data_IF_510065525525
#
_entry.id   IF_510065525525
#
_cell.length_a   1.000
_cell.length_b   1.000
_cell.length_c   1.000
_cell.angle_alpha   90.00
_cell.angle_beta   90.00
_cell.angle_gamma   90.00
#
_symmetry.space_group_name_H-M   'P 1'
#
loop_
_entity.id
_entity.type
_entity.pdbx_description
1 polymer ?
#
# COMPACT_ATOMS: atom_id res chain seq x y z
N UNK A 1 10.98 -5.73 35.20
CA UNK A 1 9.65 -5.21 34.24
C UNK A 1 10.17 -5.68 32.65
N UNK A 2 9.39 -6.66 32.05
CA UNK A 2 9.35 -6.43 30.98
C UNK A 2 9.07 -5.46 29.89
N UNK A 3 9.39 -5.29 29.16
CA UNK A 3 8.95 -4.11 27.79
C UNK A 3 7.52 -4.28 27.88
N UNK A 4 7.00 -5.76 27.20
CA UNK A 4 5.67 -5.32 27.18
C UNK A 4 4.45 -4.95 28.93
N UNK A 5 5.42 -5.19 30.14
CA UNK A 5 4.89 -4.54 31.52
C UNK A 5 5.06 -2.94 31.35
N UNK A 6 5.80 -2.09 30.89
CA UNK A 6 6.14 -1.44 30.53
C UNK A 6 4.94 -0.54 29.58
N UNK A 7 4.96 -1.03 28.07
CA UNK A 7 3.39 -0.87 27.48
C UNK A 7 2.20 -1.16 28.12
N UNK A 8 1.77 -1.69 28.97
CA UNK A 8 0.70 -2.31 29.92
C UNK A 8 0.64 -1.37 30.67
N UNK A 9 1.81 -0.60 31.38
CA UNK A 9 1.54 0.26 32.50
C UNK A 9 1.36 2.16 32.12
N UNK A 10 1.83 1.57 30.53
CA UNK A 10 2.09 3.18 30.02
C UNK A 10 0.50 3.60 28.93
N UNK A 11 0.18 2.54 28.93
CA UNK A 11 -1.63 2.05 28.54
C UNK A 11 -2.31 2.43 29.87
N UNK A 12 -2.18 1.64 30.92
CA UNK A 12 -3.45 2.32 31.91
C UNK A 12 -2.77 3.74 32.53
N UNK A 13 -1.83 4.08 32.51
CA UNK A 13 -1.62 5.60 32.81
C UNK A 13 -2.05 6.53 31.67
N UNK A 14 -2.68 5.82 30.47
CA UNK A 14 -3.48 6.80 29.28
C UNK A 14 -2.21 7.58 28.34
N UNK A 15 -1.08 7.48 28.96
CA UNK A 15 0.26 8.20 27.95
C UNK A 15 0.41 7.57 27.01
N UNK A 16 -0.19 6.08 26.61
CA UNK A 16 -0.31 5.27 24.84
C UNK A 16 -1.77 4.96 24.48
N UNK A 17 -2.08 5.19 23.17
CA UNK A 17 -3.43 4.84 23.31
C UNK A 17 -3.52 3.10 22.50
N UNK A 18 -4.49 2.60 22.78
CA UNK A 18 -4.71 1.00 22.99
C UNK A 18 -4.02 0.47 21.22
N UNK A 19 -3.96 1.30 20.19
CA UNK A 19 -3.66 1.44 18.65
C UNK A 19 -1.94 1.47 18.96
N UNK A 20 -1.55 2.34 19.65
CA UNK A 20 0.01 2.36 19.99
C UNK A 20 0.56 1.46 21.03
N UNK A 21 0.23 0.50 21.48
CA UNK A 21 0.13 -0.19 22.68
C UNK A 21 0.73 -2.24 21.77
N UNK A 22 0.04 -2.11 20.56
CA UNK A 22 -1.01 -2.82 20.05
C UNK A 22 0.48 -2.92 19.05
N UNK A 23 0.75 -1.68 18.44
CA UNK A 23 1.84 -1.35 17.25
C UNK A 23 2.69 -1.81 17.82
N UNK A 24 3.71 -1.40 19.30
CA UNK A 24 4.94 -2.01 19.90
C UNK A 24 4.77 -3.37 20.20
N UNK A 25 3.87 -4.11 20.59
CA UNK A 25 4.21 -4.95 20.71
C UNK A 25 4.44 -6.27 20.04
N UNK A 26 3.49 -5.78 18.82
CA UNK A 26 3.94 -6.40 17.49
C UNK A 26 4.97 -6.18 17.13
N UNK A 27 6.03 -4.78 17.22
CA UNK A 27 7.22 -4.68 16.38
C UNK A 27 8.20 -5.44 17.28
N UNK A 28 7.81 -5.49 18.78
CA UNK A 28 8.40 -6.23 19.60
C UNK A 28 8.68 -7.76 19.44
N UNK A 29 7.67 -8.55 19.39
CA UNK A 29 7.12 -10.04 18.79
C UNK A 29 7.99 -10.51 17.68
N UNK A 30 8.02 -9.27 16.53
CA UNK A 30 8.54 -9.41 15.43
C UNK A 30 10.19 -9.40 15.29
N UNK A 31 10.32 -8.43 16.06
CA UNK A 31 12.05 -8.83 16.33
C UNK A 31 12.91 -9.58 17.59
N UNK A 32 11.62 -9.71 18.05
CA UNK A 32 11.81 -11.12 19.13
C UNK A 32 12.27 -12.51 18.58
N UNK A 33 11.29 -12.72 17.62
CA UNK A 33 11.19 -13.64 16.32
C UNK A 33 12.38 -13.66 15.57
N UNK A 34 12.35 -12.70 15.13
CA UNK A 34 13.94 -12.38 14.22
C UNK A 34 15.41 -12.95 15.04
N UNK A 35 15.49 -12.01 16.28
CA UNK A 35 16.49 -12.48 17.06
C UNK A 35 17.07 -13.46 18.01
N UNK A 36 15.75 -14.17 18.12
CA UNK A 36 15.81 -15.60 18.50
C UNK A 36 16.38 -16.72 17.80
N UNK A 37 16.61 -16.18 15.86
CA UNK A 37 16.82 -17.25 15.42
C UNK A 37 19.02 -17.48 15.29
N UNK A 38 20.31 -16.22 16.26
CA UNK A 38 20.89 -15.82 16.18
C UNK A 38 21.26 -15.81 17.69
N UNK A 39 20.55 -15.39 18.64
CA UNK A 39 20.80 -15.16 20.26
C UNK A 39 19.91 -16.01 21.06
N UNK A 40 20.58 -16.05 22.27
CA UNK A 40 19.80 -16.31 23.50
C UNK A 40 18.43 -15.81 23.52
N UNK A 41 17.51 -15.85 24.27
CA UNK A 41 16.06 -16.01 24.91
C UNK A 41 16.37 -14.31 25.25
N UNK A 42 17.41 -14.29 26.50
CA UNK A 42 17.24 -13.09 27.03
C UNK A 42 18.05 -12.27 26.26
N UNK A 43 19.01 -11.99 25.62
CA UNK A 43 20.13 -11.05 24.21
C UNK A 43 18.54 -10.81 23.47
N UNK A 44 18.01 -11.59 22.67
CA UNK A 44 17.24 -11.70 21.34
C UNK A 44 15.91 -10.72 22.39
N UNK A 45 14.97 -10.93 23.75
CA UNK A 45 14.64 -10.13 24.45
C UNK A 45 15.18 -8.47 24.29
N UNK A 46 16.33 -8.48 25.24
CA UNK A 46 16.70 -6.95 25.43
C UNK A 46 17.06 -6.35 23.96
N UNK A 47 17.51 -7.14 22.92
CA UNK A 47 17.46 -6.38 22.01
C UNK A 47 16.26 -6.06 21.08
N UNK A 48 15.27 -6.97 20.70
CA UNK A 48 13.97 -6.81 20.65
C UNK A 48 13.43 -5.30 21.01
N UNK A 49 13.31 -5.23 21.97
CA UNK A 49 13.16 -3.93 23.17
C UNK A 49 13.40 -2.86 22.53
N UNK A 50 14.71 -2.37 22.64
CA UNK A 50 15.57 -1.64 21.78
C UNK A 50 15.18 -1.57 20.22
N UNK A 51 14.89 -2.24 19.45
CA UNK A 51 14.42 -2.45 18.21
C UNK A 51 12.98 -1.67 18.39
N UNK A 52 12.28 -2.41 19.12
CA UNK A 52 10.80 -1.95 19.07
C UNK A 52 10.64 -0.39 19.26
N UNK A 53 11.45 -0.04 20.17
CA UNK A 53 11.35 1.20 20.91
C UNK A 53 11.75 2.46 19.78
N UNK A 54 12.99 2.21 19.66
CA UNK A 54 13.72 2.99 18.66
C UNK A 54 12.96 3.25 17.20
N UNK A 55 12.21 2.29 16.39
CA UNK A 55 11.53 2.20 15.49
C UNK A 55 10.18 2.58 15.90
N UNK A 56 9.50 3.08 16.88
CA UNK A 56 8.58 3.25 17.20
C UNK A 56 8.49 4.99 17.10
N UNK A 57 9.72 5.39 18.06
CA UNK A 57 10.11 6.78 18.28
C UNK A 57 10.59 7.02 17.06
N UNK A 58 11.43 6.80 16.27
CA UNK A 58 11.76 7.16 14.69
C UNK A 58 9.85 7.74 13.59
N UNK A 59 8.98 6.84 13.85
CA UNK A 59 7.62 6.80 13.17
C UNK A 59 7.15 7.73 13.40
N UNK A 60 7.30 8.10 15.24
CA UNK A 60 6.35 9.11 15.93
C UNK A 60 7.28 9.94 15.38
N UNK A 61 8.11 10.40 15.37
CA UNK A 61 9.01 11.89 14.50
C UNK A 61 8.51 11.80 13.14
N UNK A 62 9.01 11.12 12.70
CA UNK A 62 8.06 11.05 11.02
C UNK A 62 6.73 11.47 10.81
N UNK A 63 6.22 10.90 11.43
CA UNK A 63 4.45 11.08 11.88
C UNK A 63 4.40 12.69 12.13
N UNK A 64 5.17 13.06 12.94
CA UNK A 64 4.48 14.70 13.64
C UNK A 64 5.43 15.40 12.59
N UNK A 65 6.00 15.48 11.83
CA UNK A 65 7.13 16.04 10.87
C UNK A 65 6.20 15.97 9.61
N UNK A 66 5.19 15.02 9.11
CA UNK A 66 4.44 15.03 8.29
C UNK A 66 3.36 15.86 8.34
N UNK A 67 2.66 15.62 9.28
CA UNK A 67 1.57 16.38 10.26
C UNK A 67 1.78 17.88 9.96
N UNK A 68 2.78 18.34 10.30
CA UNK A 68 3.38 19.75 10.35
C UNK A 68 3.47 20.41 9.09
N UNK A 69 3.66 19.80 7.42
CA UNK A 69 4.54 19.26 6.85
C UNK A 69 3.05 19.68 5.86
N UNK A 70 2.18 18.43 6.39
CA UNK A 70 0.64 18.99 5.70
C UNK A 70 -0.33 20.62 6.08
N UNK A 71 0.08 20.43 7.13
CA UNK A 71 -0.53 21.62 7.64
C UNK A 71 0.35 23.40 6.81
N UNK A 72 1.23 23.36 7.05
CA UNK A 72 1.98 24.06 6.30
C UNK A 72 1.87 24.14 4.63
N UNK A 73 2.15 23.48 3.94
CA UNK A 73 0.93 23.35 2.73
C UNK A 73 -0.49 23.69 2.40
N UNK A 74 -1.29 23.30 3.36
CA UNK A 74 -2.62 23.64 3.44
C UNK A 74 -2.93 25.04 3.41
N UNK A 75 -2.15 25.76 4.81
CA UNK A 75 -1.84 26.83 5.05
C UNK A 75 -1.26 27.84 3.63
N UNK A 76 -0.30 27.70 3.05
CA UNK A 76 0.07 28.29 1.79
C UNK A 76 -0.73 28.11 0.77
N UNK A 77 -1.22 27.20 0.34
CA UNK A 77 -2.88 26.93 -0.26
C UNK A 77 -3.52 28.03 -0.34
N UNK A 78 -4.13 28.06 1.27
CA UNK A 78 -5.79 28.50 1.50
C UNK A 78 -4.80 30.19 1.35
N UNK A 79 -3.80 31.03 2.28
CA UNK A 79 -2.97 32.35 1.59
C UNK A 79 -3.26 32.30 0.50
N UNK A 80 -2.90 31.76 -0.32
CA UNK A 80 -2.39 32.06 -1.78
C UNK A 80 -3.78 32.03 -2.93
N UNK A 81 -5.29 31.41 -2.05
CA UNK A 81 -6.22 31.36 -2.55
C UNK A 81 -6.92 32.93 -2.13
N UNK A 82 -6.97 33.22 -0.67
CA UNK A 82 -7.32 34.40 0.23
C UNK A 82 -6.04 35.85 -0.70
N UNK A 83 -5.09 35.80 -0.87
CA UNK A 83 -4.32 36.80 -1.25
C UNK A 83 -4.88 37.67 -2.06
N UNK A 84 -5.60 37.11 -3.42
CA UNK A 84 -5.98 37.95 -4.09
C UNK A 84 -7.23 38.80 -3.93
N UNK A 85 -7.70 39.21 -2.65
CA UNK A 85 -8.70 40.30 -2.43
C UNK A 85 -9.27 39.83 -0.93
N UNK A 86 -8.27 39.16 -0.02
CA UNK A 86 -9.11 38.66 1.17
C UNK A 86 -10.10 37.87 1.27
N UNK A 87 -11.11 37.70 0.50
CA UNK A 87 -12.28 36.85 0.22
C UNK A 87 -11.37 35.71 -0.73
N UNK A 88 -12.78 34.07 -0.55
CA UNK A 88 -12.73 33.37 -1.18
C UNK A 88 -12.99 33.84 -2.51
N UNK A 89 -12.49 33.58 -3.92
CA UNK A 89 -12.81 33.75 -4.71
C UNK A 89 -12.67 32.63 -5.32
N UNK A 90 -13.83 33.10 -6.48
CA UNK A 90 -13.94 31.47 -7.28
C UNK A 90 -13.37 30.76 -8.30
N UNK A 91 -12.33 31.65 -8.87
CA UNK A 91 -11.41 31.87 -9.60
C UNK A 91 -9.82 31.36 -8.57
N UNK A 92 -9.77 31.60 -7.48
CA UNK A 92 -8.91 30.80 -6.71
C UNK A 92 -9.13 29.38 -6.32
N UNK A 93 -10.55 29.23 -6.08
CA UNK A 93 -10.88 27.46 -5.67
C UNK A 93 -10.59 26.99 -7.02
N UNK A 94 -11.04 27.31 -7.89
CA UNK A 94 -10.74 26.81 -9.33
C UNK A 94 -9.55 26.41 -9.98
N UNK A 95 -8.43 27.09 -9.95
CA UNK A 95 -7.25 27.09 -10.02
C UNK A 95 -6.58 25.71 -9.22
N UNK A 96 -7.04 25.49 -7.83
CA UNK A 96 -6.38 24.17 -6.94
C UNK A 96 -7.18 23.19 -7.53
N UNK A 97 -8.36 22.95 -8.52
CA UNK A 97 -8.75 21.93 -9.42
C UNK A 97 -8.04 22.12 -10.74
N UNK A 98 -7.76 22.99 -11.16
CA UNK A 98 -7.38 23.00 -12.84
C UNK A 98 -6.84 23.92 -13.05
N UNK A 99 -6.00 24.24 -14.29
CA UNK A 99 -5.30 24.74 -15.00
C UNK A 99 -6.07 26.26 -15.36
N UNK A 100 -5.51 27.27 -15.01
CA UNK A 100 -6.31 28.47 -15.29
C UNK A 100 -5.47 29.10 -16.73
N UNK A 101 -4.38 28.44 -16.63
CA UNK A 101 -3.35 29.27 -17.73
C UNK A 101 -3.13 30.78 -17.27
N UNK A 102 -3.19 31.30 -16.34
CA UNK A 102 -3.16 33.12 -16.05
C UNK A 102 -1.56 33.27 -15.56
N UNK A 103 -1.08 32.15 -14.95
CA UNK A 103 0.38 32.15 -14.83
C UNK A 103 0.29 32.86 -13.33
N UNK A 104 -0.65 33.13 -13.06
CA UNK A 104 -1.05 34.41 -11.53
C UNK A 104 -0.68 33.57 -10.37
N UNK A 105 -0.41 32.20 -10.04
CA UNK A 105 -0.38 31.43 -8.79
C UNK A 105 0.81 30.68 -8.31
N UNK A 106 1.78 30.42 -7.93
CA UNK A 106 3.22 30.02 -7.29
C UNK A 106 2.56 28.60 -7.38
N UNK A 107 1.56 27.52 -7.18
CA UNK A 107 1.69 25.79 -6.99
C UNK A 107 0.65 25.70 -8.03
N UNK A 108 1.43 24.32 -8.37
CA UNK A 108 0.71 23.83 -9.47
C UNK A 108 -0.96 23.24 -9.06
N UNK A 109 -1.82 23.66 -9.78
CA UNK A 109 -3.08 22.94 -9.98
C UNK A 109 -2.90 21.12 -9.70
N UNK A 110 -4.22 20.61 -9.11
CA UNK A 110 -4.36 19.17 -9.19
C UNK A 110 -3.92 18.50 -10.13
N UNK A 111 -5.14 18.50 -11.30
CA UNK A 111 -4.70 18.16 -12.84
C UNK A 111 -3.24 18.39 -13.33
N UNK A 112 -2.43 19.37 -13.19
CA UNK A 112 -1.10 19.59 -13.81
C UNK A 112 -0.57 18.63 -12.92
N UNK A 113 -0.36 18.37 -11.53
CA UNK A 113 0.53 17.52 -10.75
C UNK A 113 0.07 15.68 -10.76
N UNK A 114 -1.25 15.42 -11.07
CA UNK A 114 -1.52 14.05 -11.73
C UNK A 114 -0.94 13.95 -12.98
N UNK A 115 -0.92 15.14 -14.14
CA UNK A 115 -0.74 14.42 -15.19
C UNK A 115 1.09 14.90 -15.19
N UNK A 116 1.89 15.48 -14.45
CA UNK A 116 3.18 15.26 -14.30
C UNK A 116 3.64 13.90 -14.31
N UNK A 117 2.91 13.32 -13.39
CA UNK A 117 3.32 11.95 -12.15
C UNK A 117 2.88 11.17 -13.71
N UNK A 118 1.58 11.15 -14.10
CA UNK A 118 1.56 10.14 -15.14
C UNK A 118 2.38 10.07 -16.38
N UNK A 119 2.69 11.39 -16.89
CA UNK A 119 4.15 11.50 -17.78
C UNK A 119 5.27 10.96 -17.23
N UNK A 120 5.60 11.05 -16.10
CA UNK A 120 6.69 10.83 -15.76
C UNK A 120 6.82 9.00 -15.34
N UNK A 121 5.85 8.40 -14.90
CA UNK A 121 5.33 6.83 -15.41
C UNK A 121 5.68 6.31 -16.47
N UNK A 122 4.96 7.27 -17.33
CA UNK A 122 5.12 6.96 -18.99
C UNK A 122 6.77 6.98 -19.48
N UNK A 123 7.30 8.01 -18.91
CA UNK A 123 8.91 8.31 -19.59
C UNK A 123 9.78 7.34 -19.03
N UNK A 124 9.53 6.43 -17.81
CA UNK A 124 10.17 5.80 -17.27
C UNK A 124 9.86 4.37 -17.81
N UNK A 125 8.58 4.20 -18.15
CA UNK A 125 8.60 2.73 -18.68
C UNK A 125 8.09 2.89 -20.33
N UNK A 126 9.08 3.58 -21.25
CA UNK A 126 8.98 3.98 -22.23
C UNK A 126 9.79 2.93 -22.92
N UNK A 127 10.80 2.76 -22.86
CA UNK A 127 11.94 2.06 -23.20
C UNK A 127 11.52 0.70 -23.08
N UNK A 128 11.27 0.21 -21.82
CA UNK A 128 10.46 -0.96 -22.17
C UNK A 128 9.22 -1.58 -22.76
N UNK A 129 8.74 -0.81 -22.66
CA UNK A 129 7.22 -1.00 -23.81
C UNK A 129 7.59 -0.37 -25.16
N UNK A 130 8.61 -0.03 -25.76
CA UNK A 130 9.16 0.16 -27.03
C UNK A 130 9.89 -1.22 -27.07
N UNK A 131 10.57 -1.60 -26.61
CA UNK A 131 11.46 -3.18 -26.21
C UNK A 131 10.19 -4.11 -26.57
N UNK A 132 9.62 -3.98 -26.06
CA UNK A 132 8.44 -4.81 -25.78
C UNK A 132 7.67 -4.93 -27.60
N UNK A 133 7.19 -3.96 -27.74
CA UNK A 133 6.27 -3.55 -29.06
C UNK A 133 7.35 -4.03 -30.63
N UNK A 134 8.71 -3.83 -30.07
CA UNK A 134 9.67 -4.34 -31.42
C UNK A 134 9.85 -5.99 -31.24
N UNK A 135 9.64 -6.50 -30.26
CA UNK A 135 9.41 -8.19 -30.14
C UNK A 135 8.37 -8.63 -30.91
N UNK A 136 7.78 -8.17 -31.57
CA UNK A 136 6.16 -8.25 -31.60
C UNK A 136 5.04 -8.73 -31.03
N UNK A 137 5.63 -8.51 -29.61
CA UNK A 137 4.72 -8.97 -28.48
C UNK A 137 3.00 -8.43 -28.44
N UNK A 138 3.03 -6.92 -28.77
CA UNK A 138 1.57 -6.50 -28.27
C UNK A 138 1.22 -6.47 -29.42
N UNK A 139 1.28 -7.08 -30.67
CA UNK A 139 0.52 -6.65 -31.83
C UNK A 139 -0.05 -7.92 -33.06
N UNK A 140 0.56 -8.88 -32.71
CA UNK A 140 0.11 -9.81 -33.78
C UNK A 140 0.02 -11.57 -33.66
N UNK A 141 0.95 -12.19 -32.91
CA UNK A 141 0.88 -13.76 -32.17
C UNK A 141 0.38 -13.72 -30.61
N UNK A 142 -0.85 -14.17 -30.56
CA UNK A 142 -1.76 -14.79 -29.32
C UNK A 142 -1.07 -15.76 -28.70
N UNK A 143 -0.34 -16.36 -28.89
CA UNK A 143 0.53 -17.71 -28.64
C UNK A 143 2.04 -17.22 -28.08
N UNK A 144 2.78 -16.07 -28.55
CA UNK A 144 3.59 -15.40 -27.92
C UNK A 144 3.79 -14.63 -26.75
N UNK A 145 2.33 -13.81 -26.92
CA UNK A 145 1.70 -12.83 -25.66
C UNK A 145 1.71 -13.63 -24.47
N UNK A 146 1.22 -14.66 -24.11
CA UNK A 146 0.68 -15.38 -23.13
C UNK A 146 2.18 -15.66 -22.19
N UNK A 147 2.88 -16.70 -23.18
CA UNK A 147 4.48 -16.92 -22.58
C UNK A 147 4.82 -15.97 -21.86
N UNK A 148 5.32 -14.72 -23.04
CA UNK A 148 5.87 -13.66 -22.28
C UNK A 148 5.51 -12.47 -20.95
N UNK A 149 3.66 -12.92 -21.38
CA UNK A 149 2.45 -12.56 -19.95
C UNK A 149 3.18 -13.42 -18.75
N UNK A 150 3.08 -14.26 -18.83
CA UNK A 150 3.65 -15.17 -17.85
C UNK A 150 5.19 -14.95 -17.32
N UNK A 151 6.22 -14.77 -18.02
CA UNK A 151 7.72 -14.48 -17.93
C UNK A 151 7.49 -13.01 -17.17
N UNK A 152 6.56 -12.02 -17.79
CA UNK A 152 6.66 -10.83 -16.84
C UNK A 152 5.99 -10.96 -15.96
N UNK A 153 5.33 -11.63 -15.36
CA UNK A 153 4.17 -11.69 -14.17
C UNK A 153 5.77 -12.25 -12.87
N UNK A 154 6.58 -13.26 -13.42
CA UNK A 154 7.82 -14.40 -12.57
C UNK A 154 8.38 -13.01 -12.11
N UNK A 155 9.05 -12.25 -13.32
CA UNK A 155 9.97 -11.44 -13.17
C UNK A 155 9.42 -10.51 -11.85
N UNK A 156 8.17 -9.86 -12.56
CA UNK A 156 7.60 -8.65 -11.14
C UNK A 156 7.58 -9.35 -9.75
N UNK A 157 7.32 -10.38 -9.53
CA UNK A 157 7.47 -11.55 -8.59
C UNK A 157 9.04 -12.12 -7.79
N UNK A 158 10.01 -11.74 -8.74
CA UNK A 158 11.07 -11.73 -8.40
C UNK A 158 11.50 -12.90 -8.84
N UNK A 159 10.78 -13.78 -9.28
CA UNK A 159 11.23 -15.40 -9.99
C UNK A 159 12.08 -15.00 -11.36
N UNK A 160 12.89 -15.25 -11.46
CA UNK A 160 13.97 -15.72 -12.78
C UNK A 160 12.92 -16.07 -13.93
N UNK A 161 12.84 -15.65 -14.77
CA UNK A 161 12.34 -16.64 -16.18
C UNK A 161 13.09 -16.70 -16.98
N UNK A 162 14.36 -16.40 -17.17
CA UNK A 162 15.10 -15.99 -17.95
C UNK A 162 14.78 -15.34 -19.10
N UNK A 163 13.82 -14.61 -19.32
CA UNK A 163 13.61 -13.65 -20.49
C UNK A 163 13.75 -12.08 -20.31
N UNK A 164 15.38 -11.84 -21.08
CA UNK A 164 15.92 -10.77 -20.83
C UNK A 164 14.81 -9.49 -21.13
N UNK A 165 13.62 -9.66 -22.32
CA UNK A 165 12.72 -8.33 -22.14
C UNK A 165 11.69 -8.18 -20.88
N UNK A 166 11.22 -9.11 -20.81
CA UNK A 166 10.46 -9.47 -19.35
C UNK A 166 11.39 -8.73 -17.96
N UNK A 167 12.38 -8.88 -17.92
CA UNK A 167 13.13 -8.71 -16.58
C UNK A 167 13.64 -7.10 -16.87
N UNK A 168 13.94 -6.59 -18.06
CA UNK A 168 13.91 -4.95 -18.39
C UNK A 168 12.56 -4.81 -17.69
N UNK A 169 11.38 -4.98 -18.63
CA UNK A 169 10.39 -4.55 -18.07
C UNK A 169 10.04 -4.44 -16.55
N UNK A 170 9.96 -5.36 -15.84
CA UNK A 170 9.80 -5.97 -14.66
C UNK A 170 10.52 -4.88 -13.19
N UNK A 171 11.74 -4.84 -14.24
CA UNK A 171 12.57 -3.53 -13.55
C UNK A 171 12.23 -1.83 -13.14
N UNK A 172 11.55 -1.86 -14.87
CA UNK A 172 11.27 -0.63 -15.13
C UNK A 172 9.86 -0.02 -14.41
N UNK A 173 8.94 -1.39 -14.43
CA UNK A 173 7.50 -1.31 -13.34
C UNK A 173 7.66 -1.29 -12.39
N UNK A 174 8.71 -1.44 -11.36
CA UNK A 174 9.04 -1.54 -10.01
C UNK A 174 9.58 -0.38 -9.64
N UNK A 175 10.38 -0.18 -10.42
CA UNK A 175 11.35 1.45 -10.33
C UNK A 175 10.30 2.34 -10.24
N UNK A 176 9.38 2.38 -10.84
CA UNK A 176 8.13 3.16 -11.58
C UNK A 176 7.00 3.02 -10.41
N UNK A 177 6.25 2.19 -9.53
CA UNK A 177 5.81 1.82 -8.36
C UNK A 177 6.54 2.40 -7.28
N UNK A 178 7.54 2.17 -7.01
CA UNK A 178 8.24 2.65 -5.83
C UNK A 178 8.74 4.34 -5.90
N UNK A 179 8.83 4.62 -7.00
CA UNK A 179 8.63 6.12 -7.60
C UNK A 179 7.27 6.86 -7.15
N UNK A 180 6.30 6.18 -7.54
CA UNK A 180 5.07 7.08 -7.40
C UNK A 180 4.88 6.51 -5.57
N UNK A 181 5.23 5.08 -5.25
CA UNK A 181 4.78 5.40 -3.65
C UNK A 181 6.06 6.24 -2.76
N UNK A 182 7.08 6.48 -3.20
CA UNK A 182 7.77 7.63 -2.58
C UNK A 182 6.88 8.88 -2.59
N UNK A 183 6.67 9.30 -4.19
CA UNK A 183 6.02 10.54 -4.15
C UNK A 183 4.83 10.76 -3.33
N UNK A 184 3.65 9.48 -3.40
CA UNK A 184 2.91 9.80 -2.00
C UNK A 184 2.96 9.92 -0.53
N UNK A 185 4.44 8.92 -0.30
CA UNK A 185 4.01 9.09 0.78
C UNK A 185 5.44 10.60 1.64
N UNK A 186 5.66 10.73 0.41
CA UNK A 186 6.44 12.58 0.36
C UNK A 186 5.23 13.29 0.75
N UNK A 187 4.06 13.07 0.17
CA UNK A 187 3.14 14.03 0.35
C UNK A 187 2.46 13.94 1.60
N UNK A 188 2.58 12.94 2.17
CA UNK A 188 1.94 12.82 3.63
C UNK A 188 0.82 11.11 3.68
N UNK A 189 1.44 10.89 2.47
CA UNK A 189 0.92 9.19 2.64
C UNK A 189 1.61 8.61 3.81
N UNK A 190 1.49 7.11 3.92
CA UNK A 190 2.22 6.47 4.71
C UNK A 190 1.77 5.03 3.73
N UNK A 191 2.30 4.64 2.73
CA UNK A 191 1.98 3.11 2.25
C UNK A 191 3.51 2.50 2.77
N UNK A 192 3.20 1.40 3.37
CA UNK A 192 4.81 0.51 3.67
C UNK A 192 5.17 -0.14 1.68
N UNK A 193 6.54 -0.42 2.42
CA UNK A 193 7.11 -0.74 1.35
C UNK A 193 7.05 -2.33 1.71
N UNK A 194 6.12 -3.47 0.78
CA UNK A 194 6.23 -4.68 0.86
C UNK A 194 7.09 -5.52 -0.19
N UNK A 195 7.68 -6.06 0.27
CA UNK A 195 8.81 -7.24 -0.49
C UNK A 195 7.85 -8.13 -1.41
N UNK A 196 6.47 -8.61 -1.32
CA UNK A 196 5.82 -9.68 -1.47
C UNK A 196 4.24 -8.85 -2.52
N UNK A 197 4.98 -7.44 -2.67
CA UNK A 197 4.07 -6.55 -4.18
C UNK A 197 5.32 -6.66 -5.16
N UNK A 198 4.25 -7.57 -6.27
CA UNK A 198 4.51 -7.43 -7.50
C UNK A 198 3.37 -6.65 -8.21
N UNK A 199 2.12 -6.90 -8.25
CA UNK A 199 1.25 -5.71 -9.49
C UNK A 199 -0.27 -5.82 -8.61
N UNK A 200 -0.61 -4.55 -8.81
CA UNK A 200 -1.74 -4.06 -8.09
C UNK A 200 -3.02 -5.44 -8.77
N UNK A 201 -3.62 -5.73 -7.80
CA UNK A 201 -4.71 -6.81 -7.81
C UNK A 201 -5.97 -6.00 -8.35
N UNK A 202 -6.86 -6.84 -9.36
CA UNK A 202 -8.00 -6.38 -9.50
C UNK A 202 -8.83 -7.79 -9.41
N UNK A 203 -10.19 -7.22 -9.14
CA UNK A 203 -10.96 -8.06 -8.99
C UNK A 203 -12.64 -7.52 -10.04
N UNK A 204 -12.58 -8.81 -10.88
CA UNK A 204 -13.82 -8.70 -11.17
C UNK A 204 -15.24 -9.18 -10.73
N UNK A 205 -15.62 -7.90 -9.85
CA UNK A 205 -16.53 -7.88 -8.91
C UNK A 205 -18.23 -8.69 -9.51
N UNK A 206 -18.15 -8.34 -10.86
CA UNK A 206 -19.35 -9.02 -11.61
C UNK A 206 -19.00 -10.81 -11.54
N UNK A 207 -18.19 -11.22 -11.71
CA UNK A 207 -17.88 -12.75 -11.84
C UNK A 207 -17.60 -13.03 -10.31
N UNK A 208 -16.92 -12.62 -9.55
CA UNK A 208 -17.18 -12.88 -8.25
C UNK A 208 -19.18 -12.80 -7.53
N UNK A 209 -19.38 -11.46 -8.21
CA UNK A 209 -20.70 -12.32 -7.41
C UNK A 209 -21.42 -13.07 -8.08
N UNK A 210 -21.64 -13.30 -9.13
CA UNK A 210 -21.86 -14.50 -9.53
C UNK A 210 -21.69 -15.94 -9.22
N UNK A 211 -20.84 -15.76 -9.32
CA UNK A 211 -20.24 -16.88 -8.30
C UNK A 211 -20.27 -17.34 -7.04
N UNK A 212 -20.66 -16.35 -6.43
CA UNK A 212 -21.23 -16.10 -4.98
C UNK A 212 -20.06 -16.50 -3.77
N UNK A 213 -19.63 -16.71 -2.65
CA UNK A 213 -19.07 -16.75 -1.96
C UNK A 213 -18.22 -17.97 -2.09
N UNK A 214 -18.77 -19.35 -2.04
CA UNK A 214 -18.20 -20.57 -1.57
C UNK A 214 -18.02 -21.25 -2.54
N UNK A 215 -18.21 -20.84 -4.13
CA UNK A 215 -17.46 -20.99 -5.49
C UNK A 215 -16.09 -20.24 -5.56
N UNK A 216 -16.23 -18.80 -4.91
CA UNK A 216 -15.02 -17.87 -4.97
C UNK A 216 -14.13 -18.33 -3.94
N UNK A 217 -14.36 -18.54 -2.54
CA UNK A 217 -13.82 -19.23 -1.48
C UNK A 217 -13.15 -20.57 -1.79
N UNK A 218 -13.73 -21.80 -2.10
CA UNK A 218 -12.98 -22.70 -2.85
C UNK A 218 -11.95 -22.72 -3.91
N UNK A 219 -12.23 -21.66 -5.00
CA UNK A 219 -11.22 -21.86 -5.59
C UNK A 219 -9.86 -20.35 -5.22
N UNK A 220 -10.16 -19.49 -4.41
CA UNK A 220 -9.26 -18.46 -4.27
C UNK A 220 -8.12 -19.42 -3.01
N UNK A 221 -9.01 -20.17 -2.13
CA UNK A 221 -7.96 -20.87 -0.50
C UNK A 221 -7.13 -21.15 -1.15
N UNK A 222 -6.90 -22.36 -2.27
CA UNK A 222 -5.54 -23.34 -2.14
C UNK A 222 -4.90 -21.91 -3.14
N UNK A 223 -5.07 -21.13 -3.52
CA UNK A 223 -4.09 -20.15 -4.22
C UNK A 223 -3.43 -19.20 -3.34
N UNK A 224 -3.85 -19.29 -2.20
CA UNK A 224 -3.52 -17.74 -1.36
C UNK A 224 -1.82 -18.47 -0.32
N UNK A 225 -0.64 -18.02 -0.32
CA UNK A 225 0.14 -18.25 1.25
C UNK A 225 -0.24 -17.89 2.29
N UNK A 226 -0.79 -18.76 2.72
CA UNK A 226 -1.64 -18.57 3.89
C UNK A 226 -0.15 -18.62 5.29
N UNK A 227 0.86 -19.00 4.93
CA UNK A 227 1.93 -18.42 5.64
C UNK A 227 2.63 -17.22 6.46
N UNK A 228 2.31 -16.36 4.58
CA UNK A 228 2.88 -14.78 4.48
C UNK A 228 1.46 -14.06 4.48
N UNK A 229 -0.21 -14.09 4.85
CA UNK A 229 -1.14 -13.64 5.54
C UNK A 229 -1.45 -13.33 6.27
N UNK A 230 -0.89 -11.95 7.08
CA UNK A 230 -0.83 -11.33 8.25
C UNK A 230 -2.03 -10.83 8.75
N UNK A 231 -2.71 -10.94 9.37
CA UNK A 231 -4.01 -10.01 10.52
C UNK A 231 -3.08 -8.81 10.36
N UNK A 232 -3.92 -7.95 10.17
CA UNK A 232 -3.72 -6.31 10.36
C UNK A 232 -3.87 -5.62 11.53
N UNK A 233 -4.88 -6.42 12.45
CA UNK A 233 -5.44 -6.37 13.91
C UNK A 233 -4.02 -7.06 14.96
N UNK A 234 -4.19 -8.16 14.47
CA UNK A 234 -2.89 -8.46 15.73
C UNK A 234 -1.55 -8.80 14.89
N UNK A 235 -0.96 -8.61 13.91
CA UNK A 235 0.47 -9.03 13.33
C UNK A 235 0.57 -10.32 13.14
N UNK A 236 -0.04 -11.01 13.34
CA UNK A 236 -0.13 -12.57 13.26
C UNK A 236 -0.31 -13.15 12.56
N UNK A 237 -0.31 -14.70 12.00
CA UNK A 237 -0.56 -15.25 10.78
C UNK A 237 -1.78 -15.78 11.00
N UNK A 238 -2.30 -15.85 10.20
CA UNK A 238 -4.00 -15.89 10.18
C UNK A 238 -4.28 -17.18 10.83
N UNK A 239 -4.86 -17.83 12.10
CA UNK A 239 -4.66 -19.19 11.98
C UNK A 239 -6.20 -19.88 11.17
N UNK A 240 -6.08 -21.29 10.98
CA UNK A 240 -6.88 -22.13 10.06
C UNK A 240 -7.99 -21.85 10.40
N UNK A 241 -8.74 -21.97 11.76
CA UNK A 241 -10.05 -21.68 11.88
C UNK A 241 -10.66 -20.14 11.79
N UNK A 242 -9.69 -19.06 11.52
CA UNK A 242 -9.79 -17.64 11.01
C UNK A 242 -10.00 -17.60 9.39
N UNK A 243 -9.59 -18.56 9.06
CA UNK A 243 -9.42 -18.04 7.42
C UNK A 243 -10.66 -17.54 6.56
N UNK A 244 -11.72 -18.58 6.83
CA UNK A 244 -13.09 -18.34 6.27
C UNK A 244 -13.73 -17.01 6.50
N UNK A 245 -13.24 -16.46 8.29
CA UNK A 245 -13.83 -15.30 8.13
C UNK A 245 -13.61 -14.27 7.54
N UNK A 246 -11.92 -14.23 7.61
CA UNK A 246 -11.17 -13.14 6.58
C UNK A 246 -11.21 -13.26 5.38
N UNK A 247 -11.74 -14.61 4.29
CA UNK A 247 -12.51 -14.75 3.31
C UNK A 247 -13.53 -13.97 3.10
N UNK A 248 -14.71 -14.15 3.99
CA UNK A 248 -15.90 -13.62 4.02
C UNK A 248 -15.48 -11.75 4.15
N UNK A 249 -14.43 -11.60 4.80
CA UNK A 249 -14.64 -10.02 4.99
C UNK A 249 -13.78 -9.57 3.71
N UNK A 250 -12.62 -10.25 2.96
CA UNK A 250 -12.64 -9.96 1.81
C UNK A 250 -13.35 -9.95 0.43
N UNK A 251 -13.99 -10.85 0.36
CA UNK A 251 -15.45 -10.81 -0.12
C UNK A 251 -16.40 -9.60 -0.34
N UNK A 252 -16.38 -9.66 0.63
CA UNK A 252 -17.68 -8.32 0.99
C UNK A 252 -16.77 -6.93 0.56
N UNK A 253 -15.62 -7.04 0.79
CA UNK A 253 -15.34 -5.58 0.57
C UNK A 253 -14.67 -5.47 -0.79
N UNK A 254 -14.62 -6.56 -1.57
CA UNK A 254 -14.39 -6.48 -3.00
C UNK A 254 -15.93 -6.30 -3.58
N UNK A 255 -17.13 -7.11 -3.51
CA UNK A 255 -18.10 -6.75 -3.87
C UNK A 255 -18.45 -5.28 -3.46
N UNK A 256 -18.26 -4.79 -2.32
CA UNK A 256 -19.23 -2.92 -1.94
C UNK A 256 -17.75 -2.27 -2.08
N UNK A 257 -16.89 -2.41 -3.07
CA UNK A 257 -15.70 -1.34 -3.04
C UNK A 257 -14.96 -1.08 -1.91
N UNK A 258 -14.99 -1.65 -0.81
CA UNK A 258 -14.65 -1.19 0.32
C UNK A 258 -15.83 -0.53 1.20
N UNK A 259 -16.79 -0.04 0.74
CA UNK A 259 -17.72 0.14 1.59
C UNK A 259 -18.74 -0.22 2.73
N UNK A 260 -18.30 -1.10 3.18
CA UNK A 260 -18.26 -1.95 3.75
C UNK A 260 -17.52 -1.81 5.29
N UNK A 261 -16.21 -1.23 4.76
CA UNK A 261 -15.20 -0.60 5.41
C UNK A 261 -15.35 0.71 5.87
N UNK A 262 -16.31 1.92 5.25
CA UNK A 262 -16.86 3.04 5.65
C UNK A 262 -17.97 2.69 7.13
N UNK A 263 -17.33 2.54 8.25
CA UNK A 263 -18.25 2.26 9.12
C UNK A 263 -18.47 3.95 9.53
N UNK A 264 -19.42 4.13 9.80
CA UNK A 264 -19.64 5.18 10.93
C UNK A 264 -18.79 6.60 10.36
N UNK A 265 -18.56 7.70 10.53
CA UNK A 265 -18.05 8.93 10.56
C UNK A 265 -17.96 8.42 12.18
N UNK A 266 -17.57 7.83 12.42
CA UNK A 266 -16.09 7.92 13.74
C UNK A 266 -15.11 9.36 13.09
N UNK A 267 -15.87 10.30 13.05
CA UNK A 267 -15.82 11.54 13.02
C UNK A 267 -14.08 11.86 12.76
N UNK A 268 -13.77 12.41 11.63
CA UNK A 268 -12.51 13.51 12.01
C UNK A 268 -11.22 12.25 11.78
N UNK A 269 -10.81 11.37 11.20
CA UNK A 269 -9.25 11.23 11.19
C UNK A 269 -8.52 11.12 11.32
N UNK A 270 -8.37 9.79 12.64
CA UNK A 270 -7.36 9.37 13.05
C UNK A 270 -6.62 8.48 11.65
N UNK A 271 -6.16 9.48 10.72
CA UNK A 271 -5.09 9.18 10.47
C UNK A 271 -4.80 8.22 8.66
N UNK A 272 -6.20 7.10 8.53
CA UNK A 272 -6.28 6.52 7.25
C UNK A 272 -7.00 7.05 6.06
N UNK A 273 -6.64 7.31 5.28
CA UNK A 273 -7.04 7.50 4.09
C UNK A 273 -8.03 6.69 3.43
N UNK A 274 -8.83 6.87 2.97
CA UNK A 274 -9.64 6.20 1.97
C UNK A 274 -8.95 5.04 0.98
N UNK A 275 -8.35 5.49 0.21
CA UNK A 275 -7.38 4.72 -0.22
C UNK A 275 -6.38 3.58 0.88
N UNK A 276 -5.79 3.99 1.38
CA UNK A 276 -5.31 2.51 2.71
C UNK A 276 -6.76 1.84 2.90
N UNK A 277 -7.77 2.35 3.63
CA UNK A 277 -8.67 1.28 3.97
C UNK A 277 -9.06 0.67 3.16
N UNK A 278 -8.94 1.24 1.34
CA UNK A 278 -9.36 0.11 0.48
C UNK A 278 -8.78 -1.15 -0.08
N UNK A 279 -7.32 -0.99 0.62
CA UNK A 279 -6.23 -1.35 -0.02
C UNK A 279 -5.84 -2.58 1.06
N UNK A 280 -5.78 -1.97 1.90
CA UNK A 280 -5.63 -3.35 3.16
C UNK A 280 -6.57 -4.57 3.52
N UNK A 281 -7.74 -4.29 2.92
CA UNK A 281 -8.40 -5.29 3.34
C UNK A 281 -8.92 -6.10 2.02
N UNK A 282 -8.01 -5.76 1.19
CA UNK A 282 -8.24 -6.87 -0.25
C UNK A 282 -7.16 -7.17 -0.66
N UNK A 283 -5.81 -7.34 0.29
CA UNK A 283 -4.50 -7.54 -0.59
C UNK A 283 -4.91 -9.59 -0.41
N UNK A 284 -4.81 -9.96 -1.26
CA UNK A 284 -4.55 -11.51 -1.33
C UNK A 284 -2.75 -11.94 -1.53
N UNK A 285 -2.29 -12.77 -0.57
CA UNK A 285 -0.60 -13.18 -0.84
C UNK A 285 -1.32 -14.42 -1.61
N UNK A 286 -1.02 -14.43 -3.07
CA UNK A 286 -0.87 -15.96 -3.51
C UNK A 286 0.72 -16.57 -3.23
N UNK A 287 0.51 -17.91 -3.81
CA UNK A 287 1.40 -18.61 -3.28
C UNK A 287 2.98 -18.63 -4.54
N UNK A 288 2.36 -18.10 -5.34
CA UNK A 288 3.44 -17.98 -7.06
C UNK A 288 2.72 -17.18 -7.79
N UNK A 289 3.72 -16.66 -8.81
CA UNK A 289 3.53 -16.03 -9.66
C UNK A 289 1.68 -16.51 -10.45
N UNK A 290 2.05 -18.11 -10.96
CA UNK A 290 1.11 -18.78 -11.59
C UNK A 290 -0.33 -18.49 -10.98
N UNK A 291 -0.37 -18.79 -9.98
CA UNK A 291 -1.52 -18.79 -9.39
C UNK A 291 -1.93 -16.95 -8.94
N UNK A 292 -1.52 -15.82 -8.81
CA UNK A 292 -1.87 -14.82 -8.92
C UNK A 292 -2.54 -14.45 -10.73
N UNK A 293 -1.92 -15.30 -11.56
CA UNK A 293 -2.24 -14.95 -12.63
C UNK A 293 -3.47 -15.61 -13.48
N UNK A 294 -3.61 -17.00 -12.49
CA UNK A 294 -4.67 -18.11 -12.58
C UNK A 294 -6.02 -16.86 -12.14
N UNK A 295 -5.90 -16.78 -11.12
CA UNK A 295 -6.97 -15.72 -10.20
C UNK A 295 -7.17 -14.32 -11.27
N UNK A 296 -6.53 -13.40 -12.18
CA UNK A 296 -6.79 -12.29 -12.81
C UNK A 296 -7.26 -12.35 -14.39
#
# INVERSE_FOLDING_TARGET
MSFKDCIDEALNEGTITQEQADEMRRRYDGAFAENARTMSSDEAAAQASRDAFDSTEYELVLRKRRLIKQHDAQNARLQEVLDIDGKYVGEGVSHILDRDGSGRYKHRDLDSRRTSYVSRAHARMAGAISKMRRTGILGRQRRGAEALNNDLVKEIFNVDSGNATAKNFAKAWVETAEMLRQAFNKAGGAIPKRSDWGMPQQHDRRLIREAGFEEWRSYIHDQLDWARIISERTGRIIPKEQREEVLQEIYETILTSGMNKVKETSVAGKGRSLARRRADHRFLVFKNPEAWLAYQ
#
